data_IF_359483941704
#
_entry.id   IF_359483941704
#
_cell.length_a   1.000
_cell.length_b   1.000
_cell.length_c   1.000
_cell.angle_alpha   90.00
_cell.angle_beta   90.00
_cell.angle_gamma   90.00
#
_symmetry.space_group_name_H-M   'P 1'
#
loop_
_entity.id
_entity.type
_entity.pdbx_description
1 polymer ?
#
# COMPACT_ATOMS: atom_id res chain seq x y z
N UNK A 1 -42.91 13.49 -12.65
CA UNK A 1 -41.52 13.39 -13.47
C UNK A 1 -40.32 12.78 -12.11
N UNK A 2 -39.61 12.01 -12.52
CA UNK A 2 -38.93 11.05 -11.58
C UNK A 2 -37.37 11.83 -11.77
N UNK A 3 -36.39 12.17 -10.90
CA UNK A 3 -35.34 12.83 -10.91
C UNK A 3 -34.56 11.83 -11.24
N UNK A 4 -33.56 11.96 -12.09
CA UNK A 4 -32.15 11.11 -12.69
C UNK A 4 -31.72 10.68 -11.19
N UNK A 5 -31.61 9.60 -11.33
CA UNK A 5 -30.60 9.06 -9.69
C UNK A 5 -29.55 8.74 -10.40
N UNK A 6 -28.92 9.16 -10.22
CA UNK A 6 -27.08 9.42 -10.06
C UNK A 6 -26.09 8.46 -9.38
N UNK A 7 -27.04 7.00 -9.27
CA UNK A 7 -26.51 6.13 -8.69
C UNK A 7 -25.21 5.50 -9.20
N UNK A 8 -24.39 5.86 -9.81
CA UNK A 8 -22.94 5.19 -10.28
C UNK A 8 -21.75 6.31 -9.96
N UNK A 9 -22.13 7.73 -8.94
CA UNK A 9 -21.00 8.24 -8.91
C UNK A 9 -20.55 8.45 -7.55
N UNK A 10 -20.64 7.51 -6.56
CA UNK A 10 -20.23 7.14 -4.95
C UNK A 10 -18.69 7.21 -5.30
N UNK A 11 -17.90 8.67 -5.74
CA UNK A 11 -17.02 9.00 -5.88
C UNK A 11 -15.81 8.54 -4.38
N UNK A 12 -14.86 8.45 -5.05
CA UNK A 12 -13.89 7.98 -3.93
C UNK A 12 -13.25 9.64 -3.16
N UNK A 13 -13.98 10.39 -3.35
CA UNK A 13 -13.68 11.71 -3.08
C UNK A 13 -14.51 11.67 -1.09
N UNK A 14 -14.97 10.76 -0.89
CA UNK A 14 -15.07 9.94 0.73
C UNK A 14 -14.00 9.35 1.61
N UNK A 15 -13.41 8.30 0.71
CA UNK A 15 -12.24 7.72 1.20
C UNK A 15 -11.36 8.76 1.95
N UNK A 16 -11.89 8.72 3.09
CA UNK A 16 -11.27 9.31 4.29
C UNK A 16 -9.87 9.14 4.11
N UNK A 17 -8.52 9.46 4.04
CA UNK A 17 -7.16 8.75 3.91
C UNK A 17 -6.75 9.17 5.24
N UNK A 18 -6.63 8.24 6.58
CA UNK A 18 -6.42 8.33 7.61
C UNK A 18 -5.53 9.85 7.87
N UNK A 19 -5.70 10.74 8.64
CA UNK A 19 -4.61 11.53 9.01
C UNK A 19 -3.06 10.54 9.18
N UNK A 20 -2.07 11.15 8.36
CA UNK A 20 -0.46 10.22 8.77
C UNK A 20 -0.26 10.34 10.42
N UNK A 21 -0.42 9.08 10.70
CA UNK A 21 -0.02 8.95 12.63
C UNK A 21 1.77 9.56 12.40
N UNK A 22 1.53 10.72 13.03
CA UNK A 22 3.10 11.45 13.55
C UNK A 22 3.52 10.75 15.00
N UNK A 23 4.79 10.41 14.85
CA UNK A 23 4.93 9.87 16.20
C UNK A 23 6.21 11.24 16.35
N UNK A 24 5.95 11.71 18.05
CA UNK A 24 6.66 12.64 18.43
C UNK A 24 8.01 12.21 18.19
N UNK A 25 8.84 13.70 17.49
CA UNK A 25 10.26 12.79 17.41
C UNK A 25 11.03 12.26 18.35
N UNK A 26 11.15 12.49 19.25
CA UNK A 26 11.50 11.56 20.47
C UNK A 26 10.81 9.77 20.50
N UNK A 27 9.94 9.79 19.99
CA UNK A 27 9.31 8.51 19.62
C UNK A 27 10.32 7.62 18.64
N UNK A 28 9.71 8.93 17.41
CA UNK A 28 10.38 8.67 16.40
C UNK A 28 12.10 8.23 16.10
N UNK A 29 12.61 8.97 16.78
CA UNK A 29 14.15 8.52 17.33
C UNK A 29 14.37 7.28 17.90
N UNK A 30 13.38 7.03 18.84
CA UNK A 30 13.83 5.53 19.87
C UNK A 30 13.49 4.67 19.00
N UNK A 31 12.29 4.49 18.27
CA UNK A 31 11.86 3.05 17.67
C UNK A 31 12.71 3.07 16.48
N UNK A 32 13.03 3.97 15.68
CA UNK A 32 14.30 3.75 14.59
C UNK A 32 15.60 3.37 15.28
N UNK A 33 16.20 3.79 16.28
CA UNK A 33 17.07 3.70 17.25
C UNK A 33 16.94 1.57 17.55
N UNK A 34 15.84 1.35 18.26
CA UNK A 34 15.42 0.00 18.50
C UNK A 34 15.65 -0.60 17.21
N UNK A 35 15.09 -0.52 15.80
CA UNK A 35 14.73 -1.23 15.09
C UNK A 35 15.40 -0.99 14.27
N UNK A 36 16.46 -0.66 14.32
CA UNK A 36 17.80 -0.71 13.78
C UNK A 36 18.91 -2.15 14.72
N UNK A 37 18.71 -1.47 16.08
CA UNK A 37 19.21 -2.66 16.98
C UNK A 37 18.83 -4.14 16.52
N UNK A 38 17.33 -4.41 16.34
CA UNK A 38 16.90 -5.45 16.51
C UNK A 38 17.43 -5.69 14.94
N UNK A 39 17.16 -5.10 13.78
CA UNK A 39 17.73 -5.84 12.36
C UNK A 39 19.72 -6.31 12.46
N UNK A 40 19.96 -5.22 13.41
CA UNK A 40 21.44 -5.69 13.52
C UNK A 40 21.86 -6.64 13.84
N UNK A 41 20.91 -7.49 15.06
CA UNK A 41 21.05 -8.42 15.70
C UNK A 41 20.43 -9.79 15.47
N UNK A 42 19.60 -9.62 14.37
CA UNK A 42 19.11 -10.67 13.87
C UNK A 42 19.27 -10.91 12.23
N UNK A 43 19.68 -10.01 11.65
CA UNK A 43 19.77 -9.96 10.44
C UNK A 43 20.92 -10.97 10.15
N UNK A 44 22.21 -11.23 10.81
CA UNK A 44 23.01 -12.03 10.35
C UNK A 44 22.94 -13.77 11.06
N UNK A 45 21.94 -13.86 12.17
CA UNK A 45 21.64 -14.95 12.46
C UNK A 45 20.86 -15.85 11.67
N UNK A 46 20.03 -14.97 10.84
CA UNK A 46 19.03 -15.69 9.35
C UNK A 46 19.65 -16.75 8.90
N UNK A 47 19.00 -17.70 8.67
CA UNK A 47 19.42 -18.69 7.88
C UNK A 47 18.76 -18.65 6.59
N UNK A 48 19.47 -18.82 5.84
CA UNK A 48 18.96 -18.50 4.08
C UNK A 48 18.14 -19.93 3.77
N UNK A 49 16.55 -18.97 3.83
CA UNK A 49 16.02 -20.14 3.76
C UNK A 49 16.01 -19.78 2.01
N UNK A 50 15.26 -20.89 1.10
CA UNK A 50 15.93 -21.24 -0.62
C UNK A 50 15.08 -20.24 -1.56
N UNK A 51 14.12 -19.37 -0.66
CA UNK A 51 12.73 -18.21 -1.29
C UNK A 51 13.61 -16.53 -1.46
N UNK A 52 14.03 -16.40 0.28
CA UNK A 52 14.47 -14.78 0.55
C UNK A 52 14.90 -14.79 2.00
N UNK A 53 15.58 -13.70 2.48
CA UNK A 53 15.45 -13.34 3.82
C UNK A 53 14.69 -12.67 4.40
N UNK A 54 13.81 -12.86 5.46
CA UNK A 54 12.73 -12.35 5.92
C UNK A 54 13.08 -10.70 6.79
N UNK A 55 14.63 -10.86 7.61
CA UNK A 55 14.80 -9.46 8.07
C UNK A 55 15.77 -8.44 7.37
N UNK A 56 16.29 -9.06 6.43
CA UNK A 56 16.95 -8.27 5.33
C UNK A 56 15.42 -7.69 4.36
N UNK A 57 14.37 -8.54 3.88
CA UNK A 57 13.21 -7.79 3.38
C UNK A 57 12.42 -6.86 4.00
N UNK A 58 12.77 -7.19 5.63
CA UNK A 58 12.00 -6.01 6.22
C UNK A 58 12.82 -4.71 6.24
N UNK A 59 14.08 -4.79 6.51
CA UNK A 59 15.45 -3.72 6.18
C UNK A 59 14.86 -2.69 5.10
N UNK A 60 14.99 -3.52 4.10
CA UNK A 60 14.59 -3.02 2.60
C UNK A 60 13.74 -2.36 2.60
N UNK A 61 12.57 -2.84 3.03
CA UNK A 61 11.07 -1.92 3.28
C UNK A 61 10.93 -1.12 3.34
N UNK A 62 11.79 -0.69 5.12
CA UNK A 62 11.93 0.65 5.73
C UNK A 62 12.72 1.41 5.17
N UNK A 63 13.83 0.77 4.42
CA UNK A 63 14.68 2.05 3.62
C UNK A 63 14.16 2.56 2.15
N UNK A 64 12.95 1.33 1.67
CA UNK A 64 12.38 2.19 0.68
C UNK A 64 10.95 3.19 0.75
N UNK A 65 10.16 3.07 2.15
CA UNK A 65 8.95 3.53 1.76
C UNK A 65 9.77 5.13 2.45
N UNK A 66 8.75 6.02 1.96
CA UNK A 66 8.47 7.75 2.63
C UNK A 66 7.52 8.12 3.87
N UNK A 67 7.20 6.31 4.17
CA UNK A 67 6.06 7.45 5.32
C UNK A 67 6.82 6.37 6.56
N UNK A 68 7.50 6.89 7.29
CA UNK A 68 8.58 5.88 8.49
C UNK A 68 8.19 5.58 9.63
N UNK A 69 7.31 6.59 9.37
CA UNK A 69 6.48 6.69 10.92
C UNK A 69 5.45 5.52 11.38
N UNK A 70 4.78 5.51 10.17
CA UNK A 70 3.36 4.55 9.85
C UNK A 70 3.97 3.26 9.93
N UNK A 71 4.95 3.01 9.17
CA UNK A 71 5.83 1.44 9.12
C UNK A 71 6.28 1.30 10.50
N UNK A 72 6.87 2.63 11.32
CA UNK A 72 7.33 2.33 12.88
C UNK A 72 5.81 1.45 13.61
N UNK A 73 5.39 2.81 13.90
CA UNK A 73 4.02 1.80 13.89
C UNK A 73 3.52 0.65 13.75
N UNK A 74 3.20 0.76 12.82
CA UNK A 74 3.15 -1.04 12.69
C UNK A 74 3.65 -2.00 12.54
N UNK A 75 5.00 -2.03 12.49
CA UNK A 75 6.36 -3.21 12.70
C UNK A 75 5.87 -3.30 13.99
N UNK A 76 6.13 -2.22 15.24
CA UNK A 76 6.03 -2.44 16.35
C UNK A 76 4.88 -3.22 17.20
N UNK A 77 4.39 -2.60 16.00
CA UNK A 77 2.27 -2.97 16.93
C UNK A 77 2.16 -4.59 16.37
N UNK A 78 2.14 -4.98 15.08
CA UNK A 78 2.31 -6.33 14.80
C UNK A 78 3.22 -7.17 15.68
N UNK A 79 4.31 -7.02 15.95
CA UNK A 79 5.58 -7.82 16.64
C UNK A 79 4.52 -7.80 17.86
N UNK A 80 4.31 -6.88 19.05
CA UNK A 80 3.81 -7.43 20.21
C UNK A 80 2.49 -7.77 20.12
N UNK A 81 1.66 -7.55 19.33
CA UNK A 81 0.63 -8.51 18.99
C UNK A 81 0.93 -9.94 18.94
N UNK A 82 1.98 -10.71 17.78
CA UNK A 82 2.31 -11.74 17.55
C UNK A 82 2.98 -12.70 18.93
N UNK A 83 4.19 -11.26 19.62
CA UNK A 83 4.75 -11.84 20.93
C UNK A 83 3.80 -12.67 22.01
N UNK A 84 2.59 -11.57 21.99
CA UNK A 84 1.51 -11.89 22.96
C UNK A 84 0.52 -12.54 23.02
N UNK A 85 0.18 -12.90 21.32
CA UNK A 85 -0.97 -13.75 20.89
C UNK A 85 -2.10 -13.42 21.31
N UNK A 86 -2.12 -12.01 21.14
CA UNK A 86 -3.38 -11.18 21.87
C UNK A 86 -4.14 -11.21 19.97
N UNK A 87 -5.42 -10.75 20.00
CA UNK A 87 -6.46 -10.72 19.12
C UNK A 87 -5.90 -9.07 18.44
N UNK A 88 -6.25 -8.86 17.17
CA UNK A 88 -6.26 -7.47 16.07
C UNK A 88 -7.03 -6.54 17.06
N UNK A 89 -8.16 -6.80 17.76
CA UNK A 89 -8.91 -6.22 18.22
C UNK A 89 -8.37 -5.15 19.76
N UNK A 90 -7.45 -5.56 20.55
CA UNK A 90 -6.42 -5.29 20.99
C UNK A 90 -5.36 -4.14 21.02
N UNK A 91 -5.72 -2.51 21.91
CA UNK A 91 -4.62 -2.12 21.55
C UNK A 91 -3.34 -1.85 22.19
N UNK A 92 -2.68 -1.48 21.42
CA UNK A 92 -1.19 -2.02 21.81
C UNK A 92 -1.20 -0.42 21.46
N UNK A 93 -0.39 0.07 23.23
CA UNK A 93 0.85 0.98 23.43
C UNK A 93 1.96 1.01 22.85
N UNK A 94 2.09 1.82 21.70
CA UNK A 94 3.74 1.59 21.16
C UNK A 94 4.44 2.09 22.23
N UNK A 95 4.47 3.14 23.07
CA UNK A 95 5.39 3.78 24.26
C UNK A 95 5.48 2.20 25.25
N UNK A 96 4.38 1.81 25.61
CA UNK A 96 4.74 0.16 26.47
C UNK A 96 5.42 -0.73 25.60
N UNK A 97 5.32 -1.29 24.22
CA UNK A 97 6.18 -1.45 23.82
C UNK A 97 7.33 -1.54 23.28
N UNK A 98 7.61 -0.23 23.03
CA UNK A 98 9.36 0.26 22.90
C UNK A 98 10.34 0.16 24.05
N UNK A 99 9.37 0.09 25.44
CA UNK A 99 9.84 -0.12 26.81
C UNK A 99 10.19 -1.20 26.90
N UNK A 100 9.02 -2.02 26.45
CA UNK A 100 9.70 -4.02 26.66
C UNK A 100 10.18 -4.54 25.55
N UNK A 101 10.53 -4.06 24.88
CA UNK A 101 11.21 -4.70 23.47
C UNK A 101 12.39 -3.89 23.62
N UNK A 102 12.83 -2.50 24.20
CA UNK A 102 14.40 -2.38 24.70
C UNK A 102 15.10 -3.14 25.20
N UNK A 103 14.58 -4.37 25.73
CA UNK A 103 15.85 -4.90 26.61
C UNK A 103 16.08 -6.23 25.79
N UNK A 104 15.36 -6.42 24.51
CA UNK A 104 15.62 -7.38 24.47
C UNK A 104 17.01 -8.26 24.52
N UNK A 105 18.30 -7.76 24.13
CA UNK A 105 19.30 -8.07 24.19
C UNK A 105 19.59 -9.65 25.66
N UNK A 106 18.77 -8.77 26.93
CA UNK A 106 19.19 -9.45 28.11
C UNK A 106 18.19 -10.76 28.28
N UNK A 107 16.89 -10.68 27.29
CA UNK A 107 15.98 -12.15 27.40
C UNK A 107 16.66 -13.17 27.12
N UNK A 108 15.99 -14.14 27.70
CA UNK A 108 16.34 -15.77 27.60
C UNK A 108 16.01 -15.74 25.83
N UNK A 109 16.57 -17.61 25.50
CA UNK A 109 17.02 -17.99 24.06
C UNK A 109 15.26 -17.93 23.47
N UNK A 110 14.42 -18.36 24.81
CA UNK A 110 13.05 -18.67 23.77
C UNK A 110 12.30 -16.77 23.94
N UNK A 111 12.30 -16.58 24.76
CA UNK A 111 12.38 -14.99 24.50
C UNK A 111 12.49 -14.46 22.90
N UNK A 112 13.61 -14.84 22.73
CA UNK A 112 14.63 -14.06 21.37
C UNK A 112 13.73 -14.77 20.18
N UNK A 113 13.85 -16.36 20.59
CA UNK A 113 13.32 -16.58 19.28
C UNK A 113 11.48 -16.19 19.09
N UNK A 114 10.61 -15.80 20.28
CA UNK A 114 9.30 -15.69 19.91
C UNK A 114 9.47 -14.13 18.99
N UNK A 115 10.04 -13.51 19.54
CA UNK A 115 11.09 -12.09 18.78
C UNK A 115 11.07 -12.56 17.26
N UNK A 116 12.04 -13.30 17.02
CA UNK A 116 12.71 -13.88 15.80
C UNK A 116 11.29 -14.40 14.66
N UNK A 117 10.63 -15.28 15.57
CA UNK A 117 9.39 -16.00 14.67
C UNK A 117 8.61 -14.64 14.17
N UNK A 118 8.53 -13.88 15.31
CA UNK A 118 7.31 -12.49 15.23
C UNK A 118 7.51 -11.98 14.11
N UNK A 119 9.07 -11.66 13.46
CA UNK A 119 10.00 -10.82 12.58
C UNK A 119 9.30 -11.79 11.23
N UNK A 120 9.89 -12.73 10.99
CA UNK A 120 9.75 -14.15 10.06
C UNK A 120 8.53 -13.79 9.67
N UNK A 121 7.29 -14.10 10.41
CA UNK A 121 5.83 -13.54 10.23
C UNK A 121 5.46 -12.15 9.64
N UNK A 122 5.95 -11.38 10.53
CA UNK A 122 5.54 -9.96 10.03
C UNK A 122 6.31 -9.94 8.20
N UNK A 123 7.45 -10.31 7.95
CA UNK A 123 7.70 -10.66 6.50
C UNK A 123 6.96 -11.05 5.55
N UNK A 124 6.67 -12.58 6.03
CA UNK A 124 5.36 -13.21 5.58
C UNK A 124 4.10 -11.92 5.29
N UNK A 125 3.55 -11.55 6.20
CA UNK A 125 2.67 -10.48 6.18
C UNK A 125 3.50 -9.68 4.75
N UNK A 126 4.15 -9.04 5.05
CA UNK A 126 4.74 -7.87 3.99
C UNK A 126 4.00 -8.34 2.76
N UNK A 127 4.66 -9.72 2.56
CA UNK A 127 4.87 -10.51 0.90
C UNK A 127 3.49 -10.55 0.59
N UNK A 128 2.43 -11.64 1.48
CA UNK A 128 0.87 -11.37 1.15
C UNK A 128 0.60 -10.52 1.12
N UNK A 129 0.21 -9.54 1.93
CA UNK A 129 -0.50 -8.33 1.77
C UNK A 129 -0.19 -6.84 0.44
N UNK A 130 1.06 -6.69 0.84
CA UNK A 130 1.99 -5.88 -0.32
C UNK A 130 2.30 -6.66 -1.21
N UNK A 131 3.58 -7.40 -1.23
CA UNK A 131 4.70 -7.86 -2.70
C UNK A 131 3.52 -8.42 -3.60
N UNK A 132 2.84 -9.51 -3.10
CA UNK A 132 2.12 -10.44 -3.89
C UNK A 132 0.91 -9.74 -5.02
N UNK A 133 0.14 -8.68 -4.01
CA UNK A 133 -0.81 -8.59 -4.84
C UNK A 133 -0.25 -7.30 -6.03
N UNK A 134 1.12 -6.32 -5.63
CA UNK A 134 1.65 -5.64 -6.51
C UNK A 134 1.85 -6.51 -7.57
N UNK A 135 2.87 -7.50 -7.14
CA UNK A 135 2.83 -8.79 -8.36
C UNK A 135 2.43 -8.78 -9.20
N UNK A 136 0.90 -9.39 -8.60
CA UNK A 136 -0.36 -9.70 -9.78
C UNK A 136 -0.83 -8.49 -10.45
N UNK A 137 -0.78 -7.49 -9.82
CA UNK A 137 -1.32 -6.26 -10.98
C UNK A 137 -0.33 -6.01 -11.94
N UNK A 138 0.91 -5.74 -11.17
CA UNK A 138 2.11 -6.12 -12.82
C UNK A 138 2.45 -6.43 -13.36
N UNK A 139 1.65 -7.88 -13.61
CA UNK A 139 1.19 -8.38 -14.94
C UNK A 139 0.21 -8.32 -15.70
N UNK A 140 -0.09 -7.02 -15.43
CA UNK A 140 -1.55 -6.28 -16.34
C UNK A 140 -1.04 -5.24 -16.13
N UNK A 141 0.06 -4.92 -17.14
CA UNK A 141 -0.04 -3.55 -17.11
C UNK A 141 -0.89 -2.58 -17.45
N UNK A 142 -1.69 -1.90 -16.44
CA UNK A 142 -2.57 -0.72 -16.85
C UNK A 142 -1.64 0.35 -17.58
N UNK A 143 -2.28 0.80 -18.37
CA UNK A 143 -1.08 2.38 -18.83
C UNK A 143 -0.35 3.07 -18.10
N UNK A 144 0.71 3.80 -18.37
CA UNK A 144 1.47 4.01 -17.46
C UNK A 144 1.00 5.20 -16.76
N UNK A 145 1.55 5.09 -15.46
CA UNK A 145 0.36 6.38 -14.58
C UNK A 145 0.97 7.15 -15.00
N UNK A 146 0.39 8.87 -15.37
CA UNK A 146 0.29 9.59 -16.06
C UNK A 146 1.85 10.39 -14.90
N UNK A 147 2.38 10.34 -15.41
CA UNK A 147 3.33 11.41 -14.37
C UNK A 147 3.44 12.85 -13.78
N UNK A 148 2.52 13.21 -13.81
CA UNK A 148 1.00 14.29 -12.97
C UNK A 148 1.17 13.57 -11.99
N UNK A 149 1.02 12.49 -11.32
CA UNK A 149 1.03 11.58 -9.86
C UNK A 149 1.68 11.50 -9.49
N UNK A 150 3.11 11.16 -9.75
CA UNK A 150 4.26 11.57 -9.25
C UNK A 150 4.79 12.84 -8.75
N UNK A 151 4.57 13.65 -9.19
CA UNK A 151 5.27 14.94 -9.25
C UNK A 151 4.22 15.76 -8.11
N UNK A 152 3.65 15.52 -7.37
CA UNK A 152 2.93 15.81 -6.25
C UNK A 152 3.81 16.32 -4.57
N UNK A 153 5.08 16.73 -5.32
CA UNK A 153 5.97 17.49 -4.57
C UNK A 153 5.93 19.16 -4.94
N UNK A 154 5.45 19.78 -5.11
CA UNK A 154 4.96 21.19 -5.30
C UNK A 154 3.53 21.96 -5.41
N UNK A 155 3.47 23.02 -4.20
CA UNK A 155 2.49 23.40 -4.26
C UNK A 155 1.70 23.78 -6.06
N UNK A 156 0.59 23.34 -5.56
CA UNK A 156 -0.98 24.26 -6.37
C UNK A 156 -1.92 22.77 -6.25
N UNK A 157 -3.25 23.07 -6.50
CA UNK A 157 -4.44 21.84 -6.63
C UNK A 157 -4.60 22.01 -7.76
N UNK A 158 -4.01 21.00 -8.73
CA UNK A 158 -3.94 20.73 -9.88
C UNK A 158 -4.95 19.70 -10.39
N UNK A 159 -5.43 18.90 -9.21
CA UNK A 159 -6.32 17.68 -9.06
C UNK A 159 -7.44 18.30 -8.62
N UNK A 160 -8.59 18.75 -9.78
CA UNK A 160 -9.74 18.82 -9.83
C UNK A 160 -10.47 20.19 -10.44
N UNK A 161 -9.44 20.76 -11.02
CA UNK A 161 -9.64 22.08 -12.07
C UNK A 161 -11.20 21.60 -13.07
N UNK A 162 -11.83 22.00 -13.17
CA UNK A 162 -13.51 22.01 -13.98
C UNK A 162 -12.88 21.84 -15.62
N UNK A 163 -12.24 22.19 -15.74
CA UNK A 163 -11.54 22.01 -17.31
C UNK A 163 -10.85 20.39 -17.38
N UNK A 164 -10.15 20.13 -16.50
CA UNK A 164 -9.58 18.64 -16.50
C UNK A 164 -10.69 17.60 -16.59
N UNK A 165 -11.36 18.03 -15.78
CA UNK A 165 -12.69 17.00 -15.38
C UNK A 165 -13.43 17.12 -16.68
N UNK A 166 -13.96 18.24 -17.42
CA UNK A 166 -14.41 18.27 -18.69
C UNK A 166 -13.67 17.64 -19.62
N UNK A 167 -12.53 17.84 -19.73
CA UNK A 167 -12.19 17.08 -21.11
C UNK A 167 -11.42 15.47 -20.89
N UNK A 168 -11.97 15.06 -19.68
CA UNK A 168 -11.64 13.75 -19.07
C UNK A 168 -13.04 12.73 -19.33
N UNK A 169 -14.31 14.05 -18.90
CA UNK A 169 -16.15 13.62 -19.13
C UNK A 169 -16.03 13.49 -20.80
N UNK A 170 -15.52 14.45 -21.68
CA UNK A 170 -15.23 14.77 -23.15
C UNK A 170 -14.72 13.28 -23.36
N UNK A 171 -13.24 12.82 -23.12
CA UNK A 171 -12.96 11.86 -23.82
C UNK A 171 -13.70 10.28 -23.31
N UNK A 172 -14.63 10.17 -22.52
CA UNK A 172 -15.17 8.86 -21.55
C UNK A 172 -16.57 9.00 -22.77
N UNK A 173 -17.00 9.89 -22.95
CA UNK A 173 -17.74 9.76 -23.70
C UNK A 173 -17.77 9.65 -25.02
N UNK A 174 -16.88 10.29 -25.54
CA UNK A 174 -15.93 9.69 -26.94
C UNK A 174 -15.84 8.23 -27.31
N UNK A 175 -15.12 8.10 -26.27
CA UNK A 175 -15.01 6.25 -26.14
C UNK A 175 -16.51 5.67 -26.13
N UNK A 176 -17.50 5.68 -25.41
CA UNK A 176 -18.18 5.45 -24.97
C UNK A 176 -19.45 5.90 -25.60
N UNK A 177 -19.38 6.16 -26.59
CA UNK A 177 -20.55 6.88 -27.68
C UNK A 177 -21.07 5.97 -28.31
N UNK A 178 -20.55 4.98 -28.65
CA UNK A 178 -21.45 3.31 -29.03
C UNK A 178 -21.08 2.72 -28.34
N UNK A 179 -21.57 2.69 -26.72
CA UNK A 179 -22.20 1.83 -25.93
C UNK A 179 -23.29 1.63 -25.24
N UNK A 180 -23.93 1.35 -25.04
CA UNK A 180 -25.54 0.88 -24.82
C UNK A 180 -25.71 1.17 -23.25
N UNK A 181 -25.72 1.96 -22.62
CA UNK A 181 -25.52 2.56 -21.13
C UNK A 181 -26.60 1.63 -20.54
N UNK A 182 -27.23 1.10 -20.86
CA UNK A 182 -27.95 -0.56 -19.69
C UNK A 182 -27.46 -1.83 -20.12
N UNK A 183 -26.85 -1.92 -21.37
CA UNK A 183 -26.31 -3.11 -21.25
C UNK A 183 -24.62 -3.29 -21.43
N UNK A 184 -24.50 -2.29 -21.18
CA UNK A 184 -22.78 -1.71 -21.15
C UNK A 184 -21.83 -2.63 -22.68
N UNK A 185 -22.80 -3.10 -23.39
CA UNK A 185 -22.36 -4.03 -25.09
C UNK A 185 -22.36 -2.42 -25.86
N UNK A 186 -21.37 -2.94 -26.61
CA UNK A 186 -20.80 -1.83 -27.70
C UNK A 186 -21.25 -2.65 -28.94
N UNK A 187 -21.89 -1.35 -29.78
CA UNK A 187 -22.37 -1.41 -30.91
C UNK A 187 -21.63 -1.99 -31.98
N UNK A 188 -22.08 -3.47 -32.30
CA UNK A 188 -21.19 -4.32 -33.24
C UNK A 188 -20.93 -3.90 -34.50
N UNK A 189 -22.08 -3.00 -35.09
CA UNK A 189 -21.94 -2.64 -36.44
C UNK A 189 -20.89 -1.43 -36.89
N UNK A 190 -20.87 -0.72 -35.65
CA UNK A 190 -19.75 0.40 -35.61
C UNK A 190 -18.28 0.06 -35.05
N UNK A 191 -18.46 -1.01 -34.49
CA UNK A 191 -16.94 -2.29 -34.48
C UNK A 191 -16.87 -2.73 -35.63
N UNK A 192 -17.33 -3.13 -36.49
CA UNK A 192 -17.30 -3.35 -38.02
C UNK A 192 -16.89 -2.79 -38.98
N UNK A 193 -17.31 -1.50 -38.67
CA UNK A 193 -17.44 -0.07 -39.20
C UNK A 193 -15.78 0.19 -39.01
N UNK A 194 -15.19 0.39 -37.87
CA UNK A 194 -13.73 0.85 -37.42
C UNK A 194 -13.01 -0.14 -38.23
N UNK A 195 -13.35 -1.58 -37.55
CA UNK A 195 -12.00 -2.44 -37.87
C UNK A 195 -11.95 -2.18 -39.88
N UNK A 196 -12.53 -1.99 -40.25
CA UNK A 196 -12.56 -1.64 -42.21
C UNK A 196 -12.18 -0.41 -42.28
N UNK A 197 -11.93 0.64 -41.64
CA UNK A 197 -11.27 1.94 -41.44
C UNK A 197 -9.87 2.04 -41.06
N UNK A 198 -10.17 1.07 -40.11
CA UNK A 198 -8.48 1.64 -39.18
C UNK A 198 -7.79 -0.10 -38.99
N UNK A 199 -8.69 -1.51 -39.56
CA UNK A 199 -7.87 -2.29 -38.96
C UNK A 199 -6.59 -2.69 -40.03
N UNK A 200 -6.02 -2.18 -40.92
CA UNK A 200 -4.78 -2.34 -41.28
C UNK A 200 -4.12 -1.27 -41.42
N UNK A 201 -4.14 -0.44 -40.67
CA UNK A 201 -3.04 0.45 -39.94
C UNK A 201 -1.86 -0.52 -38.78
N UNK A 202 -1.25 -1.00 -39.60
CA UNK A 202 0.03 -1.91 -38.34
C UNK A 202 0.94 -1.26 -38.41
#
# INVERSE_FOLDING_TARGET
MAVPHHRHRSSLEGVIVPEPQHLTPEEHDKATELFNMIIDYFEPLQKSSKKYKPITLIRLTMEGISVEDEFLIFFFTFIEHNRLGVTEDTEICLAETLSSVQSFQGWTDEERHVLDDSLVKFAMYLIENFFLPLKALAAKTPQPTPASVSRLKSSEPAIGTPQRVSNLRHLCLTRDRHRCVITRKFDALEGETRYNIYGDEK
#
